data_IF_849968325701
#
_entry.id   IF_849968325701
#
_cell.length_a   1.000
_cell.length_b   1.000
_cell.length_c   1.000
_cell.angle_alpha   90.00
_cell.angle_beta   90.00
_cell.angle_gamma   90.00
#
_symmetry.space_group_name_H-M   'P 1'
#
loop_
_entity.id
_entity.type
_entity.pdbx_description
1 polymer ?
#
# COMPACT_ATOMS: atom_id res chain seq x y z
N UNK A 1 2.39 -26.91 1.84
CA UNK A 1 2.75 -26.00 2.84
C UNK A 1 1.40 -25.21 3.37
N UNK A 2 1.48 -25.39 4.50
CA UNK A 2 0.21 -24.53 5.68
C UNK A 2 0.33 -23.03 5.58
N UNK A 3 -0.13 -22.19 5.03
CA UNK A 3 -0.66 -21.10 5.30
C UNK A 3 -1.87 -21.31 6.32
N UNK A 4 -1.70 -20.06 7.28
CA UNK A 4 -2.40 -20.39 8.39
C UNK A 4 -3.27 -18.66 8.23
N UNK A 5 -4.42 -18.49 8.45
CA UNK A 5 -5.66 -17.24 8.58
C UNK A 5 -4.94 -16.63 10.01
N UNK A 6 -4.26 -15.53 10.20
CA UNK A 6 -4.17 -14.73 11.33
C UNK A 6 -4.68 -13.18 11.44
N UNK A 7 -5.88 -13.19 10.60
CA UNK A 7 -6.74 -11.91 10.85
C UNK A 7 -7.89 -12.32 9.57
N UNK A 8 -8.77 -12.74 9.99
CA UNK A 8 -10.34 -12.80 9.39
C UNK A 8 -11.34 -11.46 8.88
N UNK A 9 -11.77 -10.97 7.71
CA UNK A 9 -12.51 -10.13 7.74
C UNK A 9 -13.22 -9.32 8.74
N UNK A 10 -13.61 -10.17 9.56
CA UNK A 10 -14.64 -9.18 11.11
C UNK A 10 -13.89 -8.60 11.68
N UNK A 11 -12.06 -9.42 11.61
CA UNK A 11 -11.36 -8.73 12.58
C UNK A 11 -10.51 -7.79 11.87
N UNK A 12 -10.13 -7.99 10.61
CA UNK A 12 -9.54 -6.46 9.57
C UNK A 12 -10.47 -5.21 9.83
N UNK A 13 -11.76 -5.47 9.83
CA UNK A 13 -13.01 -4.35 9.83
C UNK A 13 -12.51 -3.60 11.35
N UNK A 14 -12.69 -4.65 12.63
CA UNK A 14 -12.20 -4.29 13.73
C UNK A 14 -11.30 -3.23 14.15
N UNK A 15 -10.01 -4.07 13.08
CA UNK A 15 -8.46 -3.51 13.11
C UNK A 15 -9.05 -1.67 12.61
N UNK A 16 -9.69 -1.78 11.68
CA UNK A 16 -9.70 -0.70 11.10
C UNK A 16 -10.46 0.65 11.51
N UNK A 17 -11.31 0.09 12.31
CA UNK A 17 -12.03 0.66 12.95
C UNK A 17 -11.73 1.88 13.69
N UNK A 18 -10.61 0.70 15.02
CA UNK A 18 -9.55 1.74 15.90
C UNK A 18 -8.40 2.23 15.47
N UNK A 19 -8.10 1.70 14.14
CA UNK A 19 -7.34 2.60 13.53
C UNK A 19 -7.79 4.24 13.32
N UNK A 20 -9.15 3.84 12.99
CA UNK A 20 -9.85 5.40 12.13
C UNK A 20 -10.39 6.32 13.20
N UNK A 21 -10.61 5.62 14.69
CA UNK A 21 -10.90 6.57 16.33
C UNK A 21 -9.25 6.90 16.84
N UNK A 22 -7.83 6.04 16.56
CA UNK A 22 -6.59 6.82 17.05
C UNK A 22 -6.19 7.82 15.83
N UNK A 23 -6.72 7.57 14.87
CA UNK A 23 -6.25 8.65 13.96
C UNK A 23 -7.18 10.13 14.53
N UNK A 24 -8.31 10.24 14.44
CA UNK A 24 -9.03 11.30 14.76
C UNK A 24 -8.69 11.87 16.23
N UNK A 25 -8.64 10.98 16.97
CA UNK A 25 -7.91 11.28 18.48
C UNK A 25 -7.06 11.75 18.38
N UNK A 26 -5.77 11.38 17.72
CA UNK A 26 -4.49 11.92 17.27
C UNK A 26 -4.30 13.32 16.23
N UNK A 27 -5.45 13.80 15.61
CA UNK A 27 -5.61 14.65 15.01
C UNK A 27 -6.64 15.89 15.60
N UNK A 28 -7.43 15.52 16.52
CA UNK A 28 -8.73 15.80 16.96
C UNK A 28 -9.62 16.65 16.12
N UNK A 29 -10.33 15.75 15.45
CA UNK A 29 -10.60 15.63 14.16
C UNK A 29 -10.08 15.03 12.57
N UNK A 30 -10.91 15.89 11.90
CA UNK A 30 -10.51 15.65 10.48
C UNK A 30 -10.28 16.74 9.18
N UNK A 31 -10.22 17.51 10.26
CA UNK A 31 -10.64 19.21 8.77
C UNK A 31 -9.35 19.16 8.24
N UNK A 32 -8.55 18.76 8.52
CA UNK A 32 -7.05 18.96 7.54
C UNK A 32 -6.42 17.27 7.52
N UNK A 33 -6.57 16.49 7.87
CA UNK A 33 -6.39 15.12 7.55
C UNK A 33 -6.75 14.82 6.17
N UNK A 34 -5.38 14.11 5.57
CA UNK A 34 -5.39 13.80 4.27
C UNK A 34 -5.40 11.88 4.54
N UNK A 35 -5.71 11.07 3.75
CA UNK A 35 -4.81 9.55 3.77
C UNK A 35 -4.25 9.43 2.49
N UNK A 36 -3.29 8.92 2.08
CA UNK A 36 -2.54 8.64 1.14
C UNK A 36 -1.94 7.10 1.30
N UNK A 37 -2.96 6.23 0.29
CA UNK A 37 -2.31 4.81 0.16
C UNK A 37 -1.41 4.72 -0.94
N UNK A 38 -0.40 3.58 -0.20
CA UNK A 38 0.58 2.76 -1.02
C UNK A 38 0.11 1.95 -1.64
N UNK A 39 0.20 1.75 -2.77
CA UNK A 39 -1.16 0.80 -3.87
C UNK A 39 -0.29 -0.56 -3.72
N UNK A 40 -0.95 -2.15 -3.86
CA UNK A 40 -2.17 -1.87 -4.13
C UNK A 40 -3.25 -1.23 -2.74
N UNK A 41 -3.17 -2.67 -1.84
CA UNK A 41 -3.61 -2.89 -0.94
C UNK A 41 -3.73 -1.38 0.32
N UNK A 42 -2.77 -0.55 0.49
CA UNK A 42 -2.94 0.59 1.01
C UNK A 42 -3.92 1.36 0.78
N UNK A 43 -3.89 1.86 -0.91
CA UNK A 43 -4.97 2.51 -1.41
C UNK A 43 -6.38 2.03 -0.95
N UNK A 44 -6.88 0.46 -1.24
CA UNK A 44 -7.70 0.27 -0.42
C UNK A 44 -8.23 0.20 0.83
N UNK A 45 -7.22 0.11 1.64
CA UNK A 45 -7.14 0.71 3.10
C UNK A 45 -7.58 2.04 3.48
N UNK A 46 -6.97 2.94 3.04
CA UNK A 46 -6.85 3.93 2.98
C UNK A 46 -8.52 4.47 2.47
N UNK A 47 -9.21 3.92 1.82
CA UNK A 47 -9.99 4.29 1.09
C UNK A 47 -11.32 3.85 2.78
N UNK A 48 -11.05 2.33 2.78
CA UNK A 48 -12.10 2.03 3.92
C UNK A 48 -11.98 2.98 5.44
N UNK A 49 -10.75 3.33 5.70
CA UNK A 49 -10.35 4.05 6.89
C UNK A 49 -11.06 5.35 6.43
N UNK A 50 -10.84 6.52 5.32
CA UNK A 50 -11.88 7.39 5.01
C UNK A 50 -12.95 7.24 5.28
N UNK A 51 -14.09 6.06 4.78
CA UNK A 51 -15.36 5.59 4.99
C UNK A 51 -15.61 5.79 6.48
N UNK A 52 -14.78 5.17 7.43
CA UNK A 52 -15.15 4.94 8.82
C UNK A 52 -15.29 6.24 9.27
N UNK A 53 -14.01 7.05 9.14
CA UNK A 53 -13.85 8.20 9.63
C UNK A 53 -14.69 9.51 8.90
N UNK A 54 -15.63 9.03 7.85
CA UNK A 54 -16.64 9.75 7.48
C UNK A 54 -17.95 9.59 8.12
N UNK A 55 -18.30 8.61 8.49
CA UNK A 55 -19.44 7.98 9.26
C UNK A 55 -18.92 8.14 10.81
N UNK A 56 -17.87 8.72 11.14
CA UNK A 56 -17.89 9.01 12.91
C UNK A 56 -18.19 10.65 13.21
N UNK A 57 -17.28 11.33 12.11
CA UNK A 57 -17.33 13.07 12.16
C UNK A 57 -18.05 13.69 11.37
N UNK A 58 -18.69 12.65 10.03
CA UNK A 58 -19.67 13.58 9.63
C UNK A 58 -18.92 14.34 8.31
N UNK A 59 -17.80 14.21 7.60
CA UNK A 59 -17.01 14.77 6.48
C UNK A 59 -16.42 13.92 5.99
N UNK A 60 -16.20 13.68 4.91
CA UNK A 60 -15.55 13.75 3.68
C UNK A 60 -14.22 13.60 3.97
N UNK A 61 -13.44 12.78 4.03
CA UNK A 61 -11.69 12.64 4.17
C UNK A 61 -10.95 12.46 2.96
N UNK A 62 -10.19 13.19 2.22
CA UNK A 62 -9.55 13.57 0.79
C UNK A 62 -8.68 11.71 0.66
N UNK A 63 -8.97 11.33 0.21
CA UNK A 63 -7.58 9.80 -0.18
C UNK A 63 -7.30 10.25 -0.91
N UNK A 64 -5.70 9.85 -1.55
CA UNK A 64 -4.84 9.98 -2.31
C UNK A 64 -3.96 8.60 -2.51
N UNK A 65 -3.57 8.57 -3.53
CA UNK A 65 -2.72 7.44 -4.33
C UNK A 65 -1.11 7.39 -4.47
N UNK A 66 -0.52 7.22 -4.22
CA UNK A 66 1.22 7.85 -3.69
C UNK A 66 1.74 5.94 -4.61
N UNK A 67 2.28 6.56 -5.91
CA UNK A 67 3.40 4.74 -6.39
C UNK A 67 4.33 5.55 -6.09
N UNK A 68 5.42 4.40 -5.15
CA UNK A 68 7.01 4.83 -4.56
C UNK A 68 7.72 3.67 -5.76
N UNK A 69 7.42 3.54 -6.91
CA UNK A 69 8.16 2.45 -7.60
C UNK A 69 9.37 3.02 -7.92
N UNK A 70 9.19 4.36 -8.38
CA UNK A 70 10.49 4.67 -8.93
C UNK A 70 11.23 5.14 -7.73
N UNK A 71 11.09 5.16 -7.08
CA UNK A 71 11.79 5.65 -5.42
C UNK A 71 11.89 4.50 -5.06
N UNK A 72 12.10 3.68 -5.08
CA UNK A 72 12.48 2.46 -4.24
C UNK A 72 14.40 2.18 -4.82
N UNK A 73 14.56 1.82 -3.72
CA UNK A 73 16.28 1.63 -4.19
C UNK A 73 16.55 0.41 -4.31
N UNK A 74 16.43 -0.63 -4.26
CA UNK A 74 15.87 -2.56 -4.55
C UNK A 74 15.58 -2.33 -6.21
N UNK A 75 14.97 -1.42 -6.71
CA UNK A 75 14.26 -1.33 -8.37
C UNK A 75 15.44 -2.46 -9.28
N UNK A 76 17.09 -2.28 -9.47
CA UNK A 76 17.48 -3.16 -10.05
C UNK A 76 17.73 -4.41 -9.77
N UNK A 77 17.16 -4.81 -8.25
CA UNK A 77 17.08 -6.19 -8.14
C UNK A 77 15.69 -7.06 -8.07
N UNK A 78 14.58 -6.09 -8.30
CA UNK A 78 13.61 -6.42 -8.31
C UNK A 78 12.33 -5.47 -9.40
N UNK A 79 12.82 -5.58 -10.32
CA UNK A 79 12.09 -4.97 -11.26
C UNK A 79 10.45 -5.51 -11.78
N UNK A 80 10.26 -6.10 -10.98
CA UNK A 80 9.07 -7.26 -11.57
C UNK A 80 7.31 -6.17 -10.87
N UNK A 81 7.42 -4.75 -10.19
CA UNK A 81 6.56 -4.38 -9.84
C UNK A 81 6.13 -2.99 -10.63
N UNK A 82 4.81 -3.49 -11.75
CA UNK A 82 4.66 -2.13 -12.55
C UNK A 82 3.63 -0.51 -11.84
N UNK A 83 4.92 0.51 -12.07
CA UNK A 83 4.19 1.29 -11.40
C UNK A 83 2.61 1.31 -11.77
N UNK A 84 1.88 1.92 -10.92
CA UNK A 84 0.70 2.31 -10.78
C UNK A 84 0.42 3.93 -10.72
N UNK A 85 -0.53 4.57 -11.25
CA UNK A 85 -0.88 6.49 -11.64
C UNK A 85 -0.48 6.96 -9.70
N UNK A 86 -0.07 7.89 -9.82
CA UNK A 86 -0.02 9.02 -8.39
C UNK A 86 -1.62 9.59 -8.63
N UNK A 87 -2.04 9.32 -7.67
CA UNK A 87 -3.40 10.44 -7.68
C UNK A 87 -3.58 11.28 -6.27
N UNK A 88 -3.13 12.27 -6.56
CA UNK A 88 -3.30 13.23 -5.02
C UNK A 88 -4.19 14.37 -4.82
N UNK A 89 -5.02 14.35 -4.04
CA UNK A 89 -6.19 15.62 -4.16
C UNK A 89 -5.87 16.61 -4.76
N UNK A 90 -6.20 17.53 -5.25
CA UNK A 90 -6.68 18.41 -6.42
C UNK A 90 -6.01 19.78 -5.80
N UNK A 91 -6.67 20.33 -4.25
CA UNK A 91 -6.19 21.22 -3.25
C UNK A 91 -4.46 20.94 -2.54
N UNK A 92 -4.21 19.83 -2.90
CA UNK A 92 -2.74 19.33 -2.71
C UNK A 92 -2.87 18.50 -0.94
N UNK A 93 -1.12 18.91 -0.94
CA UNK A 93 -1.15 18.16 0.65
C UNK A 93 -0.41 19.37 1.53
N UNK A 94 -0.63 20.93 0.99
CA UNK A 94 0.66 21.73 1.75
C UNK A 94 -0.14 22.06 3.19
N UNK A 95 0.54 21.76 4.07
CA UNK A 95 -0.09 22.19 5.58
C UNK A 95 -0.43 21.34 6.35
N UNK A 96 -1.10 19.99 5.52
CA UNK A 96 -2.28 18.80 5.64
C UNK A 96 -1.57 18.36 6.80
N UNK A 97 -2.32 17.12 7.50
CA UNK A 97 -1.41 15.87 7.91
C UNK A 97 -1.97 15.10 7.26
N UNK A 98 -0.53 14.41 6.77
CA UNK A 98 -1.46 13.21 5.98
C UNK A 98 -0.92 11.83 6.39
N UNK A 99 -1.64 10.85 6.19
CA UNK A 99 -1.75 9.69 6.72
C UNK A 99 -1.30 8.36 5.91
N UNK A 100 -0.04 7.72 5.55
CA UNK A 100 0.49 7.45 4.88
C UNK A 100 -0.33 5.87 5.29
N UNK A 101 -0.73 5.27 4.11
CA UNK A 101 -1.96 3.71 4.64
C UNK A 101 -1.13 2.52 3.96
N UNK A 102 -0.44 1.47 4.70
CA UNK A 102 0.31 0.55 4.01
C UNK A 102 -0.84 -1.04 4.58
N UNK A 103 -0.63 -2.45 3.26
CA UNK A 103 -1.12 -3.24 4.49
C UNK A 103 -0.19 -3.78 5.00
N UNK A 104 1.11 -4.24 4.91
CA UNK A 104 2.38 -4.60 5.97
C UNK A 104 3.72 -3.43 5.84
N UNK A 105 3.82 -3.22 7.47
CA UNK A 105 5.24 -3.01 7.43
C UNK A 105 6.46 -4.01 7.78
N UNK A 106 7.01 -3.75 7.05
CA UNK A 106 8.23 -5.09 7.28
C UNK A 106 9.42 -4.51 7.21
N UNK A 107 10.51 -4.29 6.54
CA UNK A 107 11.68 -3.42 6.88
C UNK A 107 11.90 -2.27 6.62
N UNK A 108 10.98 -1.36 6.12
CA UNK A 108 10.35 0.19 6.39
C UNK A 108 10.99 0.72 5.05
N UNK A 109 11.72 -0.08 3.94
CA UNK A 109 11.92 0.70 2.50
C UNK A 109 11.02 1.22 1.89
N UNK A 110 9.56 0.27 2.06
CA UNK A 110 8.39 1.28 0.95
C UNK A 110 8.20 2.20 1.39
N UNK A 111 7.72 2.29 3.00
CA UNK A 111 7.43 3.92 3.83
C UNK A 111 8.61 4.98 3.37
N UNK A 112 9.93 4.14 3.55
CA UNK A 112 11.19 5.48 3.39
C UNK A 112 10.96 5.57 1.73
N UNK A 113 10.38 5.47 0.53
CA UNK A 113 10.15 5.45 -0.46
C UNK A 113 8.86 6.99 -1.01
N UNK A 114 8.00 6.07 -0.07
CA UNK A 114 6.89 6.94 0.04
C UNK A 114 7.07 8.22 0.83
N UNK A 115 7.86 8.37 1.93
CA UNK A 115 8.21 9.76 2.64
C UNK A 115 9.16 10.68 1.52
N UNK A 116 10.26 9.85 0.29
CA UNK A 116 10.95 10.69 -0.67
C UNK A 116 9.81 11.56 -1.77
N UNK A 117 8.52 10.40 -2.21
CA UNK A 117 7.53 10.80 -3.09
C UNK A 117 6.89 11.94 -2.96
N UNK A 118 6.48 11.57 -1.55
CA UNK A 118 5.78 12.81 -1.27
C UNK A 118 6.72 14.52 -1.40
N UNK A 119 7.53 14.16 -0.93
CA UNK A 119 8.16 15.30 -0.88
C UNK A 119 7.86 15.74 -2.62
N UNK A 120 7.73 15.55 -3.62
CA UNK A 120 7.44 15.61 -4.80
C UNK A 120 6.11 16.49 -4.92
N UNK A 121 5.06 15.90 -4.23
CA UNK A 121 3.89 16.14 -4.01
C UNK A 121 3.16 17.63 -2.88
N UNK A 122 4.37 18.11 -2.13
CA UNK A 122 3.99 19.11 -1.53
C UNK A 122 5.02 18.85 -0.08
N UNK A 123 4.57 19.95 0.84
CA UNK A 123 5.15 19.77 2.56
C UNK A 123 4.08 19.77 3.38
N UNK A 124 3.79 18.71 3.91
CA UNK A 124 2.47 18.40 4.66
C UNK A 124 3.09 18.85 6.01
N UNK A 125 2.17 19.02 7.14
CA UNK A 125 2.78 19.52 8.16
C UNK A 125 2.86 18.48 9.05
N UNK A 126 2.37 17.30 9.04
CA UNK A 126 2.88 16.22 9.51
C UNK A 126 2.47 15.08 8.80
N UNK A 127 3.14 14.17 8.59
CA UNK A 127 3.63 12.43 7.94
C UNK A 127 3.22 12.10 9.12
N UNK A 128 2.03 10.83 9.15
CA UNK A 128 1.83 9.73 9.81
C UNK A 128 1.96 8.51 8.85
N UNK A 129 1.68 7.32 9.78
CA UNK A 129 1.82 6.12 9.23
C UNK A 129 0.82 5.28 10.25
N UNK A 130 0.07 4.18 8.85
CA UNK A 130 -0.63 3.61 9.11
C UNK A 130 -0.92 2.44 8.51
N UNK A 131 -0.75 1.24 9.32
CA UNK A 131 -0.65 0.11 8.64
C UNK A 131 -1.58 -1.51 9.43
N UNK A 132 -1.83 -2.00 8.35
CA UNK A 132 -3.05 -3.55 9.39
C UNK A 132 -2.37 -3.94 9.79
N UNK A 133 -0.98 -4.34 9.42
CA UNK A 133 -0.06 -5.79 10.07
C UNK A 133 1.73 -4.92 10.54
N UNK A 134 2.11 -4.89 11.45
CA UNK A 134 3.01 -4.59 11.67
C UNK A 134 3.81 -6.22 12.15
N UNK A 135 4.62 -6.67 11.37
CA UNK A 135 5.58 -7.97 11.43
C UNK A 135 7.09 -7.85 11.84
N UNK A 136 7.40 -6.41 12.52
CA UNK A 136 8.58 -6.14 12.75
C UNK A 136 9.95 -6.42 11.94
N UNK A 137 11.25 -7.33 11.80
CA UNK A 137 12.60 -6.86 10.76
C UNK A 137 12.80 -5.14 10.43
N UNK A 138 12.65 -4.48 10.98
CA UNK A 138 12.89 -3.17 10.43
C UNK A 138 14.36 -3.20 10.57
N UNK A 139 14.61 -2.40 9.04
CA UNK A 139 16.05 -1.94 8.48
C UNK A 139 16.61 -0.59 8.63
N UNK A 140 15.39 0.18 8.65
CA UNK A 140 15.33 1.63 8.65
C UNK A 140 14.27 2.05 10.29
N UNK A 141 15.43 2.58 10.54
CA UNK A 141 13.89 3.20 12.10
C UNK A 141 13.08 3.91 11.58
N UNK A 142 11.98 3.27 10.92
CA UNK A 142 10.70 3.34 10.88
C UNK A 142 9.44 2.74 11.34
N UNK A 143 8.72 3.38 12.25
CA UNK A 143 7.90 3.03 13.33
C UNK A 143 6.43 3.58 12.46
N UNK A 144 5.17 2.82 12.57
CA UNK A 144 3.65 2.95 12.24
C UNK A 144 3.42 3.92 13.39
N UNK A 145 2.35 4.88 13.50
CA UNK A 145 1.85 5.36 14.57
C UNK A 145 0.44 4.59 14.62
N UNK A 146 -0.07 3.64 13.66
CA UNK A 146 -1.48 3.10 14.08
C UNK A 146 -0.83 2.05 14.01
N UNK A 147 -1.26 0.99 14.30
CA UNK A 147 -1.30 -0.80 13.74
C UNK A 147 -2.19 -1.17 14.05
N UNK A 148 -3.06 -2.08 13.14
CA UNK A 148 -4.24 -2.85 13.43
C UNK A 148 -3.95 -4.34 14.39
N UNK A 149 -2.49 -4.81 14.08
CA UNK A 149 -2.01 -6.22 14.52
C UNK A 149 -0.69 -5.99 14.14
N UNK A 150 -0.07 -6.49 15.35
CA UNK A 150 1.97 -6.35 15.52
C UNK A 150 1.67 -7.97 15.75
N UNK A 151 2.28 -8.44 14.73
CA UNK A 151 2.33 -9.87 14.19
C UNK A 151 4.12 -10.77 14.17
N UNK A 152 4.82 -10.36 15.24
CA UNK A 152 6.00 -11.09 15.14
C UNK A 152 5.97 -12.43 14.41
N UNK A 153 6.88 -12.25 13.06
CA UNK A 153 6.91 -13.99 12.84
C UNK A 153 8.56 -13.26 11.90
N UNK A 154 9.11 -15.17 11.81
CA UNK A 154 10.55 -15.54 10.80
C UNK A 154 10.55 -14.58 9.71
N UNK A 155 11.68 -14.36 9.55
CA UNK A 155 12.29 -13.45 7.72
C UNK A 155 11.77 -14.48 7.11
N UNK A 156 11.70 -15.90 6.78
CA UNK A 156 11.21 -17.06 5.86
C UNK A 156 9.30 -16.89 5.98
N UNK A 157 9.09 -16.06 6.94
CA UNK A 157 7.58 -15.94 6.76
C UNK A 157 7.36 -15.45 5.63
N UNK A 158 5.93 -15.22 5.26
CA UNK A 158 5.24 -14.38 4.36
C UNK A 158 4.11 -13.92 4.96
N UNK A 159 3.59 -12.99 4.99
CA UNK A 159 1.89 -12.29 5.83
C UNK A 159 1.77 -11.76 4.19
N UNK A 160 0.52 -12.21 3.72
CA UNK A 160 -0.40 -11.91 2.59
C UNK A 160 -1.65 -11.71 2.76
N UNK A 161 -1.77 -10.00 2.98
CA UNK A 161 -3.20 -9.84 3.08
C UNK A 161 -3.75 -9.84 1.62
N UNK A 162 -5.14 -10.27 1.66
CA UNK A 162 -6.38 -10.03 0.22
C UNK A 162 -6.99 -9.02 0.94
N UNK A 163 -8.04 -8.22 0.13
CA UNK A 163 -9.01 -7.15 0.39
C UNK A 163 -9.84 -8.08 -0.81
N UNK A 164 -11.11 -7.85 -0.11
CA UNK A 164 -12.35 -7.81 -1.16
C UNK A 164 -12.07 -7.70 -2.79
N UNK A 165 -12.24 -6.35 -2.47
CA UNK A 165 -11.82 -4.77 -3.73
C UNK A 165 -10.75 -5.89 -4.81
N UNK A 166 -9.82 -6.84 -4.47
CA UNK A 166 -8.67 -6.99 -5.32
C UNK A 166 -8.48 -8.25 -5.47
N UNK A 167 -9.09 -8.98 -4.36
CA UNK A 167 -8.57 -10.35 -4.18
C UNK A 167 -9.86 -11.37 -4.14
N UNK A 168 -11.08 -10.99 -3.71
CA UNK A 168 -12.20 -11.53 -3.80
C UNK A 168 -12.65 -12.03 -2.33
N UNK A 169 -11.81 -11.56 -1.27
CA UNK A 169 -11.85 -12.35 0.55
C UNK A 169 -11.27 -11.19 1.33
N UNK A 170 -11.59 -10.77 2.37
CA UNK A 170 -11.03 -10.37 3.26
C UNK A 170 -10.25 -10.92 4.61
N UNK A 171 -8.90 -11.44 4.24
CA UNK A 171 -8.44 -12.41 5.38
C UNK A 171 -6.72 -11.74 5.10
N UNK A 172 -6.04 -11.88 6.29
CA UNK A 172 -4.51 -11.86 6.51
C UNK A 172 -4.22 -13.40 6.69
N UNK A 173 -3.24 -14.49 5.83
CA UNK A 173 -2.45 -15.10 6.14
C UNK A 173 -0.80 -14.97 6.49
N UNK A 174 -0.31 -15.88 7.33
CA UNK A 174 1.21 -16.46 7.51
C UNK A 174 1.37 -17.70 7.06
N UNK A 175 2.63 -17.57 6.01
CA UNK A 175 2.99 -18.95 5.65
C UNK A 175 4.70 -18.90 5.56
N UNK A 176 5.30 -20.04 5.34
CA UNK A 176 6.84 -20.19 5.44
C UNK A 176 6.55 -19.93 3.23
N UNK A 177 7.98 -18.99 3.43
CA UNK A 177 8.51 -18.65 1.74
C UNK A 177 9.02 -19.99 1.04
N UNK A 178 8.25 -20.68 0.58
CA UNK A 178 9.08 -21.98 -0.64
C UNK A 178 10.11 -20.81 -1.28
N UNK A 179 11.28 -21.41 -1.12
CA UNK A 179 12.07 -20.81 -2.31
C UNK A 179 12.54 -20.92 -3.57
N UNK A 180 11.63 -22.03 -4.20
CA UNK A 180 11.40 -22.16 -5.42
C UNK A 180 10.73 -21.52 -6.27
N UNK A 181 9.21 -21.21 -4.93
CA UNK A 181 8.10 -20.19 -5.82
C UNK A 181 8.57 -18.55 -5.98
N UNK A 182 9.80 -18.31 -5.63
CA UNK A 182 10.55 -17.13 -5.77
C UNK A 182 10.99 -16.75 -7.23
N UNK A 183 11.18 -17.89 -7.60
CA UNK A 183 11.42 -18.17 -9.50
C UNK A 183 10.45 -18.08 -10.15
N UNK A 184 9.29 -18.31 -10.25
CA UNK A 184 8.35 -18.55 -11.14
C UNK A 184 7.79 -17.56 -11.12
N UNK A 185 7.41 -16.64 -9.68
CA UNK A 185 6.60 -14.89 -10.09
C UNK A 185 7.56 -13.99 -10.73
N UNK A 186 8.99 -14.19 -10.90
CA UNK A 186 10.00 -13.35 -11.67
C UNK A 186 9.94 -13.49 -13.24
N UNK A 187 9.68 -14.95 -13.16
CA UNK A 187 9.28 -15.73 -14.69
C UNK A 187 8.19 -15.08 -15.63
N UNK A 188 6.72 -15.02 -14.83
CA UNK A 188 5.50 -14.88 -15.11
C UNK A 188 5.34 -13.52 -15.21
N UNK A 189 6.41 -12.42 -14.66
CA UNK A 189 6.17 -10.82 -14.27
C UNK A 189 6.80 -10.45 -15.85
N UNK A 190 7.90 -11.53 -16.38
CA UNK A 190 8.73 -11.52 -17.50
C UNK A 190 7.76 -11.49 -18.89
N UNK A 191 7.15 -12.60 -18.65
CA UNK A 191 6.43 -13.02 -19.91
C UNK A 191 5.63 -11.90 -19.94
N UNK A 192 4.83 -11.93 -19.23
CA UNK A 192 3.49 -10.61 -18.94
C UNK A 192 4.26 -9.00 -19.81
N UNK A 193 5.15 -8.82 -19.39
CA UNK A 193 6.00 -7.61 -19.33
C UNK A 193 6.38 -7.88 -21.14
N UNK A 194 6.61 -8.87 -21.65
CA UNK A 194 7.08 -9.34 -23.15
C UNK A 194 5.92 -9.07 -23.93
N UNK A 195 5.08 -9.86 -23.77
CA UNK A 195 4.02 -9.84 -24.47
C UNK A 195 3.62 -8.23 -24.43
N UNK A 196 3.42 -7.62 -23.55
CA UNK A 196 2.96 -5.76 -23.64
C UNK A 196 4.19 -5.10 -24.25
N UNK A 197 5.52 -5.65 -24.76
CA UNK A 197 6.09 -5.01 -25.95
C UNK A 197 6.10 -5.24 -27.29
N UNK A 198 5.42 -6.47 -27.64
CA UNK A 198 4.91 -6.88 -28.49
C UNK A 198 3.97 -5.46 -29.48
N UNK A 199 4.81 -4.82 -30.23
CA UNK A 199 4.43 -3.96 -31.45
C UNK A 199 4.27 -5.02 -32.48
N UNK A 200 2.94 -4.72 -32.96
CA UNK A 200 2.51 -5.64 -34.07
C UNK A 200 2.86 -4.93 -35.19
N UNK A 201 3.79 -6.01 -35.98
CA UNK A 201 4.90 -5.12 -37.28
C UNK A 201 3.92 -5.85 -38.30
N UNK A 202 2.57 -5.17 -39.07
CA UNK A 202 1.60 -5.54 -39.57
C UNK A 202 0.70 -4.50 -40.48
N UNK A 203 0.52 -3.37 -39.91
CA UNK A 203 -0.25 -2.02 -40.48
C UNK A 203 0.24 -1.13 -40.35
N UNK A 204 1.37 -0.84 -41.86
CA UNK A 204 1.29 0.39 -42.21
C UNK A 204 2.06 0.19 -43.56
N UNK A 205 1.71 -0.45 -44.59
CA UNK A 205 1.62 0.04 -46.08
C UNK A 205 0.54 0.06 -46.98
N UNK A 206 -0.60 0.99 -47.26
CA UNK A 206 -1.02 1.71 -48.15
C UNK A 206 -1.70 2.51 -48.01
N UNK A 207 -1.30 4.00 -48.29
CA UNK A 207 -1.68 5.27 -48.89
C UNK A 207 -0.76 6.23 -49.58
N UNK A 208 -0.36 5.46 -50.87
CA UNK A 208 0.22 6.10 -51.39
C UNK A 208 0.07 5.51 -53.00
N UNK A 209 -1.36 5.96 -53.95
CA UNK A 209 -1.16 6.25 -55.56
C UNK A 209 -2.57 7.01 -54.94
#
# INVERSE_FOLDING_TARGET
MTERIVLEGSEIARALTRISHEIIEANKGANDLILVGIPTRGTILAHRIAEIIGRIEGVDVPVGQLDVTMYRDDLARNPTRTPRPTEMPVAGIDGATVVLVDDVLYSGRTVRAALDALGDHGRPRVVRLAELIDRGHRELPIRADYIGKNLPSAKNERISVRLSEHDGADEVTIGAVDPTLRRAQGADSARVAERARGTDPGQDAEAGA
#
